data_IF_451866232343
#
_entry.id   IF_451866232343
#
_cell.length_a   1.000
_cell.length_b   1.000
_cell.length_c   1.000
_cell.angle_alpha   90.00
_cell.angle_beta   90.00
_cell.angle_gamma   90.00
#
_symmetry.space_group_name_H-M   'P 1'
#
loop_
_entity.id
_entity.type
_entity.pdbx_description
1 polymer ?
#
# COMPACT_ATOMS: atom_id res chain seq x y z
N UNK A 1 9.69 2.20 65.99
CA UNK A 1 9.07 3.33 65.03
C UNK A 1 8.49 3.04 64.40
N UNK A 2 7.43 3.60 63.99
CA UNK A 2 6.01 2.98 63.00
C UNK A 2 6.61 3.70 61.84
N UNK A 3 7.15 3.68 60.74
CA UNK A 3 7.46 5.01 59.00
C UNK A 3 6.11 4.84 58.62
N UNK A 4 5.82 5.66 57.87
CA UNK A 4 4.23 5.99 56.99
C UNK A 4 4.92 6.11 55.71
N UNK A 5 4.51 5.21 54.84
CA UNK A 5 4.94 4.48 53.77
C UNK A 5 4.44 5.74 52.47
N UNK A 6 3.87 6.87 52.38
CA UNK A 6 2.85 8.01 51.71
C UNK A 6 3.66 7.90 50.53
N UNK A 7 4.68 9.37 50.77
CA UNK A 7 5.68 9.90 49.79
C UNK A 7 6.09 8.58 48.49
N UNK A 8 6.93 7.50 49.53
CA UNK A 8 7.21 6.47 48.24
C UNK A 8 5.93 6.08 47.55
N UNK A 9 5.15 5.78 47.87
CA UNK A 9 4.13 5.07 47.84
C UNK A 9 3.46 5.87 46.05
N UNK A 10 3.28 7.52 46.67
CA UNK A 10 3.22 8.46 45.57
C UNK A 10 4.26 8.65 44.43
N UNK A 11 5.71 8.31 44.92
CA UNK A 11 6.47 8.51 43.81
C UNK A 11 6.62 7.37 42.94
N UNK A 12 6.28 6.00 42.95
CA UNK A 12 6.31 4.74 42.53
C UNK A 12 4.92 4.83 41.49
N UNK A 13 3.63 5.23 41.92
CA UNK A 13 2.36 6.01 41.00
C UNK A 13 2.82 6.74 39.93
N UNK A 14 3.49 8.34 40.38
CA UNK A 14 3.89 9.14 39.48
C UNK A 14 4.74 8.44 38.40
N UNK A 15 5.46 7.50 38.87
CA UNK A 15 6.63 7.01 37.68
C UNK A 15 6.05 6.24 36.71
N UNK A 16 5.01 5.14 37.26
CA UNK A 16 3.82 4.49 36.05
C UNK A 16 3.33 5.50 35.95
N UNK A 17 2.51 6.31 35.76
CA UNK A 17 1.58 7.05 35.24
C UNK A 17 2.24 7.68 33.98
N UNK A 18 3.64 8.21 34.33
CA UNK A 18 4.42 9.16 33.68
C UNK A 18 4.90 8.18 32.67
N UNK A 19 5.02 6.44 32.50
CA UNK A 19 5.49 5.77 31.49
C UNK A 19 4.13 5.51 30.44
N UNK A 20 3.07 5.78 31.41
CA UNK A 20 1.96 5.61 30.69
C UNK A 20 1.37 6.03 29.80
N UNK A 21 1.94 7.94 29.73
CA UNK A 21 1.40 9.00 28.43
C UNK A 21 1.25 8.09 27.46
N UNK A 22 -0.17 8.68 26.87
CA UNK A 22 -0.32 8.72 25.88
C UNK A 22 -1.48 7.05 25.11
N UNK A 23 -1.45 6.55 25.99
CA UNK A 23 -2.03 5.15 26.48
C UNK A 23 -3.84 5.89 26.16
N UNK A 24 -4.52 5.26 25.62
CA UNK A 24 -6.10 5.39 25.55
C UNK A 24 -6.55 4.97 26.83
N UNK A 25 -7.54 5.80 26.76
CA UNK A 25 -8.44 5.55 28.09
C UNK A 25 -8.20 5.14 29.50
N UNK A 26 -8.60 4.23 29.89
CA UNK A 26 -8.28 4.31 31.61
C UNK A 26 -6.80 3.40 31.82
N UNK A 27 -5.92 3.48 31.33
CA UNK A 27 -4.62 3.01 30.56
C UNK A 27 -3.18 3.89 30.85
N UNK A 28 -4.31 5.44 31.04
CA UNK A 28 -3.18 6.39 31.42
C UNK A 28 -3.46 7.28 32.60
N UNK A 29 -4.81 6.85 33.02
CA UNK A 29 -5.38 7.51 34.42
C UNK A 29 -4.99 6.38 35.72
N UNK A 30 -5.65 5.80 35.66
CA UNK A 30 -5.64 4.73 36.85
C UNK A 30 -4.16 3.57 36.87
N UNK A 31 -3.90 3.72 37.69
CA UNK A 31 -2.50 3.18 38.33
C UNK A 31 -2.20 1.57 37.95
N UNK A 32 -3.75 1.02 39.05
CA UNK A 32 -3.27 -0.37 38.38
C UNK A 32 -3.39 -0.95 37.18
N UNK A 33 -4.14 -0.52 36.07
CA UNK A 33 -4.92 -0.69 34.79
C UNK A 33 -3.66 0.16 33.75
N UNK A 34 -3.11 1.22 34.39
CA UNK A 34 -1.45 1.67 33.74
C UNK A 34 -0.73 0.55 33.96
N UNK A 35 -0.36 0.34 35.67
CA UNK A 35 0.90 -0.86 35.25
C UNK A 35 1.02 -1.99 34.93
N UNK A 36 -0.31 -2.86 34.72
CA UNK A 36 -0.52 -4.13 33.61
C UNK A 36 -0.16 -3.27 32.40
N UNK A 37 -0.83 -2.25 31.70
CA UNK A 37 -0.67 -2.23 30.07
C UNK A 37 1.23 -1.78 29.58
N UNK A 38 1.88 -1.20 30.59
CA UNK A 38 3.07 -0.36 30.41
C UNK A 38 3.87 -2.15 30.89
N UNK A 39 3.59 -3.02 31.68
CA UNK A 39 4.15 -4.36 31.77
C UNK A 39 4.17 -5.12 30.12
N UNK A 40 2.96 -5.08 29.85
CA UNK A 40 2.61 -5.60 28.65
C UNK A 40 3.39 -5.05 27.29
N UNK A 41 3.30 -3.84 27.56
CA UNK A 41 4.23 -3.13 26.26
C UNK A 41 5.78 -3.00 26.37
N UNK A 42 6.26 -3.24 27.68
CA UNK A 42 7.78 -4.24 27.60
C UNK A 42 8.33 -5.45 27.23
N UNK A 43 6.85 -6.49 27.57
CA UNK A 43 7.38 -7.70 26.88
C UNK A 43 7.28 -7.64 25.18
N UNK A 44 6.19 -6.81 25.27
CA UNK A 44 5.95 -6.31 23.48
C UNK A 44 6.96 -5.56 23.10
N UNK A 45 7.88 -4.45 23.43
CA UNK A 45 8.80 -4.22 22.83
C UNK A 45 10.22 -5.29 22.76
N UNK A 46 10.31 -5.90 24.29
CA UNK A 46 11.55 -6.99 23.91
C UNK A 46 11.05 -7.63 23.02
N UNK A 47 10.41 -8.45 22.53
CA UNK A 47 10.01 -9.52 21.62
C UNK A 47 10.23 -8.68 20.02
N UNK A 48 9.48 -7.45 20.51
CA UNK A 48 9.34 -6.97 18.58
C UNK A 48 10.56 -6.27 18.37
N UNK A 49 12.02 -5.88 19.52
CA UNK A 49 13.39 -5.72 18.83
C UNK A 49 14.13 -6.93 18.40
N UNK A 50 13.12 -7.97 18.47
CA UNK A 50 13.92 -9.09 18.00
C UNK A 50 13.32 -9.75 16.40
N UNK A 51 12.24 -9.16 16.25
CA UNK A 51 11.34 -9.07 15.38
C UNK A 51 11.50 -8.47 14.16
N UNK A 52 11.58 -7.20 14.51
CA UNK A 52 11.98 -5.62 13.78
C UNK A 52 13.58 -6.40 12.81
N UNK A 53 14.32 -6.97 13.02
CA UNK A 53 15.39 -7.50 12.08
C UNK A 53 14.54 -8.14 11.50
N UNK A 54 14.14 -9.31 11.87
CA UNK A 54 13.42 -10.20 10.64
C UNK A 54 12.46 -9.56 9.44
N UNK A 55 11.74 -8.56 10.25
CA UNK A 55 10.94 -7.97 9.54
C UNK A 55 11.29 -7.28 8.24
N UNK A 56 12.33 -6.05 8.45
CA UNK A 56 13.47 -5.57 7.94
C UNK A 56 14.39 -6.13 6.67
N UNK A 57 14.27 -7.93 7.31
CA UNK A 57 15.29 -8.93 5.89
C UNK A 57 13.88 -9.33 5.04
N UNK A 58 12.40 -9.29 5.46
CA UNK A 58 11.77 -9.69 4.49
C UNK A 58 11.47 -8.69 3.69
N UNK A 59 11.51 -7.53 4.04
CA UNK A 59 11.43 -6.52 3.64
C UNK A 59 12.74 -6.20 2.29
N UNK A 60 13.72 -6.04 2.87
CA UNK A 60 14.68 -6.32 1.72
C UNK A 60 14.84 -7.69 0.80
N UNK A 61 14.04 -8.70 1.17
CA UNK A 61 14.34 -9.86 0.16
C UNK A 61 12.63 -9.80 -0.92
N UNK A 62 11.81 -8.87 -0.94
CA UNK A 62 10.74 -8.74 -0.98
C UNK A 62 11.09 -7.45 -2.22
N UNK A 63 11.58 -6.43 -1.93
CA UNK A 63 12.46 -5.32 -2.59
C UNK A 63 13.82 -5.89 -3.51
N UNK A 64 14.98 -6.62 -3.54
CA UNK A 64 15.54 -7.35 -4.55
C UNK A 64 14.87 -8.69 -5.15
N UNK A 65 14.03 -9.43 -5.04
CA UNK A 65 12.94 -9.90 -5.49
C UNK A 65 12.34 -9.03 -6.63
N UNK A 66 11.89 -8.25 -6.10
CA UNK A 66 10.93 -7.13 -7.38
C UNK A 66 12.27 -7.10 -8.30
N UNK A 67 13.35 -6.03 -7.98
CA UNK A 67 14.48 -5.85 -8.79
C UNK A 67 15.04 -7.06 -9.59
N UNK A 68 15.23 -8.62 -8.79
CA UNK A 68 15.89 -9.36 -10.03
C UNK A 68 14.97 -10.20 -10.83
N UNK A 69 13.66 -9.83 -10.63
CA UNK A 69 12.31 -10.37 -11.68
C UNK A 69 12.15 -9.47 -12.45
N UNK A 70 12.74 -8.03 -12.34
CA UNK A 70 12.43 -6.88 -13.76
C UNK A 70 13.65 -7.73 -14.74
N UNK A 71 14.43 -7.99 -14.14
CA UNK A 71 16.12 -8.40 -14.84
C UNK A 71 15.98 -10.27 -14.98
N UNK A 72 14.58 -10.87 -15.35
CA UNK A 72 14.18 -12.11 -15.60
C UNK A 72 14.93 -13.37 -14.87
N UNK A 73 15.46 -12.71 -13.60
CA UNK A 73 16.56 -13.75 -12.44
C UNK A 73 15.61 -14.43 -11.14
N UNK A 74 15.30 -15.09 -10.90
CA UNK A 74 14.50 -15.49 -9.39
C UNK A 74 15.41 -15.15 -8.35
N UNK A 75 14.75 -14.58 -7.17
CA UNK A 75 15.86 -14.07 -5.89
C UNK A 75 16.96 -15.01 -5.33
N UNK A 76 16.25 -16.59 -5.51
CA UNK A 76 16.50 -17.69 -5.17
C UNK A 76 18.10 -17.53 -6.12
N UNK A 77 18.01 -17.67 -7.30
CA UNK A 77 19.26 -17.60 -7.97
C UNK A 77 20.31 -16.77 -8.10
N UNK A 78 19.79 -15.58 -7.86
CA UNK A 78 20.37 -14.41 -7.92
C UNK A 78 21.26 -14.59 -6.57
N UNK A 79 20.53 -15.11 -5.99
CA UNK A 79 21.73 -15.11 -4.25
C UNK A 79 22.30 -16.46 -4.44
N UNK A 80 22.03 -17.09 -5.17
CA UNK A 80 23.46 -18.37 -5.60
C UNK A 80 24.77 -17.51 -6.50
N UNK A 81 23.98 -16.87 -7.37
CA UNK A 81 25.05 -16.14 -8.56
C UNK A 81 26.39 -15.41 -7.68
N UNK A 82 25.64 -14.54 -6.52
CA UNK A 82 26.71 -13.47 -6.06
C UNK A 82 27.44 -14.19 -4.87
N UNK A 83 26.83 -15.69 -4.47
CA UNK A 83 27.65 -16.37 -3.65
C UNK A 83 28.71 -16.86 -4.16
N UNK A 84 28.55 -17.84 -5.12
CA UNK A 84 29.23 -18.20 -6.85
C UNK A 84 30.13 -17.07 -7.06
N UNK A 85 30.33 -15.95 -7.05
CA UNK A 85 31.16 -15.01 -7.42
C UNK A 85 31.60 -14.86 -5.94
N UNK A 86 31.70 -15.02 -5.36
CA UNK A 86 32.32 -14.27 -3.73
C UNK A 86 31.75 -12.90 -3.00
N UNK A 87 30.75 -12.66 -3.75
CA UNK A 87 30.06 -11.27 -3.28
C UNK A 87 30.15 -11.38 -1.55
N UNK A 88 29.96 -10.51 -0.95
CA UNK A 88 29.64 -10.45 0.61
C UNK A 88 28.89 -9.60 0.88
N UNK A 89 28.12 -9.25 0.07
CA UNK A 89 27.00 -8.02 0.23
C UNK A 89 25.94 -8.20 0.81
N UNK A 90 25.91 -7.40 1.85
CA UNK A 90 24.21 -7.39 2.46
C UNK A 90 23.22 -7.27 1.83
N UNK A 91 22.05 -7.45 2.13
CA UNK A 91 21.13 -7.49 1.62
C UNK A 91 20.17 -6.48 1.95
N UNK A 92 20.38 -5.25 2.99
CA UNK A 92 20.70 -4.39 3.34
C UNK A 92 20.85 -3.07 2.18
N UNK A 93 21.80 -3.95 1.50
CA UNK A 93 22.76 -2.53 0.92
C UNK A 93 22.26 -3.24 -0.83
N UNK A 94 22.06 -4.26 -0.89
CA UNK A 94 21.29 -4.87 -2.26
C UNK A 94 20.14 -4.18 -2.48
N UNK A 95 18.74 -4.18 -1.35
CA UNK A 95 17.70 -3.46 -1.67
C UNK A 95 17.86 -2.30 -1.69
N UNK A 96 18.76 -1.75 -1.25
CA UNK A 96 18.71 -0.07 -1.17
C UNK A 96 19.33 0.37 -2.95
N UNK A 97 20.13 -0.55 -3.21
CA UNK A 97 21.26 -0.39 -4.66
C UNK A 97 19.73 -0.41 -5.54
N UNK A 98 18.73 -1.88 -5.60
CA UNK A 98 17.61 -2.21 -6.83
C UNK A 98 16.64 -0.77 -6.13
N UNK A 99 16.56 0.16 -5.28
CA UNK A 99 15.32 1.28 -5.30
C UNK A 99 16.35 2.42 -6.18
N UNK A 100 17.75 2.73 -5.68
CA UNK A 100 18.33 3.81 -5.84
C UNK A 100 18.99 4.13 -6.97
N UNK A 101 19.33 2.84 -7.21
CA UNK A 101 20.50 2.95 -8.68
C UNK A 101 19.92 1.81 -9.53
N UNK A 102 19.09 1.32 -10.13
CA UNK A 102 18.64 0.16 -10.65
C UNK A 102 19.82 0.01 -11.81
N UNK A 103 20.18 0.64 -12.69
CA UNK A 103 21.37 0.02 -13.57
C UNK A 103 22.45 -0.68 -13.01
N UNK A 104 23.19 0.20 -11.78
CA UNK A 104 24.08 -0.63 -10.54
C UNK A 104 23.55 -2.03 -10.49
N UNK A 105 22.06 -2.01 -10.37
CA UNK A 105 21.22 -3.41 -9.80
C UNK A 105 21.46 -4.36 -10.89
N UNK A 106 21.31 -4.10 -12.29
CA UNK A 106 21.25 -4.78 -13.25
C UNK A 106 22.35 -4.88 -13.90
N UNK A 107 23.39 -4.42 -13.76
CA UNK A 107 24.82 -4.85 -13.90
C UNK A 107 25.09 -5.79 -13.39
N UNK A 108 24.74 -5.80 -11.60
CA UNK A 108 25.36 -7.07 -10.91
C UNK A 108 24.10 -8.22 -10.80
N UNK A 109 22.99 -8.13 -11.58
CA UNK A 109 22.57 -9.36 -11.58
C UNK A 109 23.21 -9.71 -12.91
N UNK A 110 23.91 -8.93 -14.08
CA UNK A 110 24.12 -10.07 -15.09
C UNK A 110 25.63 -10.71 -14.79
N UNK A 111 26.33 -10.08 -13.85
CA UNK A 111 27.54 -10.66 -13.58
C UNK A 111 27.07 -11.90 -12.60
N UNK A 112 26.09 -12.14 -12.04
CA UNK A 112 25.51 -13.25 -10.90
C UNK A 112 25.47 -13.88 -12.17
N UNK A 113 24.67 -13.89 -13.68
CA UNK A 113 23.98 -14.24 -14.23
C UNK A 113 25.10 -15.32 -15.11
N UNK A 114 25.88 -14.47 -15.24
CA UNK A 114 27.34 -15.38 -15.78
C UNK A 114 28.14 -16.33 -14.97
N UNK A 115 27.92 -15.83 -13.93
CA UNK A 115 28.75 -17.05 -12.85
C UNK A 115 27.41 -18.48 -12.56
N UNK A 116 26.66 -17.86 -12.64
CA UNK A 116 25.54 -19.40 -12.26
C UNK A 116 25.92 -20.26 -14.08
N UNK A 117 26.03 -19.45 -15.20
CA UNK A 117 26.05 -20.36 -16.57
C UNK A 117 27.70 -20.99 -16.52
N UNK A 118 28.30 -20.16 -16.13
CA UNK A 118 29.64 -20.93 -15.78
C UNK A 118 29.78 -22.09 -15.06
N UNK A 119 29.13 -22.57 -13.61
CA UNK A 119 28.31 -23.33 -12.88
C UNK A 119 27.45 -24.79 -13.18
N UNK A 120 27.05 -24.32 -14.75
CA UNK A 120 26.01 -25.51 -15.53
C UNK A 120 24.95 -25.15 -15.12
N UNK A 121 24.69 -23.79 -13.89
CA UNK A 121 23.06 -23.88 -13.62
C UNK A 121 22.63 -22.87 -15.07
N UNK A 122 21.34 -23.57 -15.46
CA UNK A 122 20.35 -22.70 -16.09
C UNK A 122 19.38 -21.81 -15.48
N UNK A 123 19.28 -20.37 -15.19
CA UNK A 123 18.18 -19.79 -14.80
C UNK A 123 17.27 -19.79 -15.79
N UNK A 124 15.82 -20.78 -15.31
CA UNK A 124 14.72 -20.45 -16.14
C UNK A 124 14.34 -19.24 -15.68
N UNK A 125 14.16 -18.14 -16.99
CA UNK A 125 13.72 -16.92 -16.97
C UNK A 125 11.96 -16.73 -16.12
N UNK A 126 12.08 -15.74 -15.34
CA UNK A 126 10.99 -15.87 -14.46
C UNK A 126 11.14 -13.87 -14.53
N UNK A 127 10.17 -13.69 -15.41
CA UNK A 127 9.42 -12.74 -15.63
C UNK A 127 8.13 -12.06 -14.71
N UNK A 128 8.15 -11.24 -14.25
CA UNK A 128 7.19 -10.65 -13.22
C UNK A 128 5.75 -10.54 -14.49
N UNK A 129 5.26 -10.94 -12.91
CA UNK A 129 3.47 -11.89 -13.58
C UNK A 129 2.53 -10.58 -14.02
N UNK A 130 3.90 -9.08 -13.76
CA UNK A 130 2.68 -7.79 -14.27
C UNK A 130 3.90 -6.95 -14.73
N UNK A 131 3.90 -6.63 -16.09
CA UNK A 131 5.03 -5.41 -16.28
C UNK A 131 4.56 -4.23 -16.14
N UNK A 132 2.85 -4.15 -15.96
CA UNK A 132 2.19 -2.47 -15.96
C UNK A 132 2.42 -1.78 -14.52
N UNK A 133 3.55 -0.37 -15.34
CA UNK A 133 3.62 0.41 -14.73
C UNK A 133 2.57 1.24 -13.79
N UNK A 134 1.39 0.82 -13.87
CA UNK A 134 0.27 1.12 -13.36
C UNK A 134 -0.38 0.44 -12.32
N UNK A 135 -0.35 0.92 -11.11
CA UNK A 135 -1.34 0.12 -10.21
C UNK A 135 -2.68 1.13 -10.59
N UNK A 136 -3.31 0.54 -11.19
CA UNK A 136 -5.11 1.18 -11.96
C UNK A 136 -5.43 0.92 -10.08
N UNK A 137 -5.04 1.88 -9.65
CA UNK A 137 -6.10 2.28 -8.48
C UNK A 137 -7.30 2.46 -8.63
N UNK A 138 -8.33 1.43 -8.64
CA UNK A 138 -9.59 2.17 -8.96
C UNK A 138 -9.81 2.21 -7.41
N UNK A 139 -9.77 3.59 -7.10
CA UNK A 139 -10.12 4.50 -6.29
C UNK A 139 -11.98 4.25 -6.91
N UNK A 140 -12.69 4.35 -5.86
CA UNK A 140 -14.06 4.07 -6.07
C UNK A 140 -14.83 5.58 -6.88
N UNK A 141 -14.29 5.84 -8.10
CA UNK A 141 -15.18 7.09 -8.37
C UNK A 141 -16.50 7.01 -8.47
N UNK A 142 -17.04 7.73 -7.94
CA UNK A 142 -18.52 8.28 -7.67
C UNK A 142 -18.64 7.93 -9.42
N UNK A 143 -20.13 6.91 -9.21
CA UNK A 143 -21.02 6.74 -10.49
C UNK A 143 -21.05 7.90 -11.81
N UNK A 144 -20.07 7.29 -12.90
CA UNK A 144 -21.05 7.61 -13.90
C UNK A 144 -22.08 6.95 -14.50
N UNK A 145 -22.81 7.43 -14.87
CA UNK A 145 -24.17 6.64 -15.53
C UNK A 145 -23.84 6.33 -16.68
N UNK A 146 -24.00 5.27 -17.33
CA UNK A 146 -23.67 4.80 -18.57
C UNK A 146 -24.57 5.48 -19.92
N UNK A 147 -23.91 5.85 -20.85
CA UNK A 147 -24.60 6.15 -22.11
C UNK A 147 -25.55 5.26 -22.71
N UNK A 148 -26.84 5.38 -22.45
CA UNK A 148 -27.97 4.37 -23.43
C UNK A 148 -28.14 5.30 -24.98
N UNK A 149 -28.17 4.92 -25.57
CA UNK A 149 -28.78 5.80 -27.26
C UNK A 149 -29.99 5.88 -27.24
N UNK A 150 -30.53 7.17 -27.42
CA UNK A 150 -31.90 7.89 -27.09
C UNK A 150 -32.87 7.38 -28.03
N UNK A 151 -33.54 6.59 -27.46
CA UNK A 151 -34.72 6.41 -28.42
C UNK A 151 -36.12 8.06 -28.28
N UNK A 152 -36.80 7.93 -29.12
CA UNK A 152 -37.60 9.28 -29.33
C UNK A 152 -38.16 9.61 -28.03
N UNK A 153 -38.69 10.76 -27.78
CA UNK A 153 -39.42 11.21 -26.30
C UNK A 153 -40.41 10.54 -26.56
N UNK A 154 -41.04 10.58 -25.52
CA UNK A 154 -42.72 10.05 -25.70
C UNK A 154 -43.40 10.49 -24.61
N UNK A 155 -44.55 10.69 -24.64
CA UNK A 155 -45.47 10.80 -23.30
C UNK A 155 -44.78 10.91 -22.15
N UNK A 156 -44.41 10.14 -21.74
CA UNK A 156 -44.23 9.38 -20.26
C UNK A 156 -43.11 10.47 -20.04
N UNK A 157 -42.13 10.88 -20.60
CA UNK A 157 -40.73 11.43 -20.48
C UNK A 157 -41.04 13.18 -20.08
N UNK A 158 -40.18 13.86 -19.04
CA UNK A 158 -40.48 14.88 -18.66
C UNK A 158 -40.34 15.91 -19.42
N UNK A 159 -40.60 17.31 -19.10
CA UNK A 159 -40.46 18.13 -20.27
C UNK A 159 -39.20 18.34 -20.48
N UNK A 160 -38.14 18.33 -19.21
CA UNK A 160 -36.59 18.73 -19.42
C UNK A 160 -36.10 17.97 -20.01
N UNK A 161 -36.40 16.89 -20.36
CA UNK A 161 -35.68 15.66 -20.69
C UNK A 161 -36.37 15.92 -22.33
N UNK A 162 -37.41 16.22 -22.66
CA UNK A 162 -38.01 16.23 -24.41
C UNK A 162 -37.30 17.70 -24.93
N UNK A 163 -36.99 18.57 -24.21
CA UNK A 163 -35.96 19.77 -24.57
C UNK A 163 -34.62 19.76 -24.63
N UNK A 164 -33.98 18.95 -24.17
CA UNK A 164 -32.64 18.24 -23.82
C UNK A 164 -32.59 17.40 -25.29
N UNK A 165 -33.09 16.94 -25.68
CA UNK A 165 -33.37 16.06 -26.79
C UNK A 165 -33.79 16.80 -28.51
N UNK A 166 -34.41 17.44 -27.86
CA UNK A 166 -34.58 18.26 -29.04
C UNK A 166 -33.35 19.49 -29.13
N UNK A 167 -32.95 19.65 -28.22
CA UNK A 167 -31.55 20.85 -28.14
C UNK A 167 -30.34 20.21 -29.10
N UNK A 168 -30.36 18.89 -28.61
CA UNK A 168 -29.30 17.67 -29.06
C UNK A 168 -29.31 17.67 -30.63
N UNK A 169 -30.80 17.35 -30.92
CA UNK A 169 -30.97 17.42 -32.48
C UNK A 169 -31.20 18.63 -33.02
N UNK A 170 -31.25 19.61 -32.54
CA UNK A 170 -30.70 21.35 -33.20
C UNK A 170 -31.92 21.82 -33.89
N UNK A 171 -33.05 21.12 -33.21
CA UNK A 171 -34.65 22.12 -33.42
C UNK A 171 -34.97 23.09 -32.94
N UNK A 172 -35.29 23.81 -33.09
CA UNK A 172 -35.51 25.21 -32.39
C UNK A 172 -37.32 25.19 -31.90
N UNK A 173 -37.67 25.12 -30.64
CA UNK A 173 -38.46 25.03 -29.95
C UNK A 173 -38.96 26.77 -28.88
N UNK A 174 -39.89 27.36 -29.12
CA UNK A 174 -40.11 28.35 -27.98
C UNK A 174 -40.26 27.51 -26.57
N UNK A 175 -39.21 28.82 -25.73
CA UNK A 175 -39.28 28.21 -24.30
C UNK A 175 -40.53 28.13 -23.08
N UNK A 176 -41.37 28.50 -23.50
CA UNK A 176 -42.51 28.53 -22.89
C UNK A 176 -43.65 27.69 -23.77
N UNK A 177 -43.18 26.79 -24.45
CA UNK A 177 -43.97 25.83 -25.68
C UNK A 177 -44.36 24.43 -24.34
N UNK A 178 -45.77 24.13 -24.72
CA UNK A 178 -46.01 22.81 -23.51
C UNK A 178 -45.51 21.99 -23.98
N UNK A 179 -45.93 20.99 -23.24
CA UNK A 179 -45.34 19.79 -23.45
C UNK A 179 -46.02 18.66 -24.93
N UNK A 180 -47.27 19.02 -24.91
CA UNK A 180 -47.86 18.46 -26.14
C UNK A 180 -46.94 19.26 -27.43
N UNK A 181 -46.74 20.19 -27.29
CA UNK A 181 -46.30 21.08 -28.15
C UNK A 181 -44.99 20.54 -28.46
N UNK A 182 -44.12 20.56 -28.04
CA UNK A 182 -42.39 20.10 -27.75
C UNK A 182 -42.71 18.41 -28.39
N UNK A 183 -43.54 17.19 -27.91
CA UNK A 183 -43.78 16.22 -28.61
C UNK A 183 -44.18 16.16 -29.42
N UNK A 184 -45.03 17.11 -30.40
CA UNK A 184 -44.90 17.17 -31.90
C UNK A 184 -43.55 17.35 -32.75
N UNK A 185 -42.63 17.94 -31.96
CA UNK A 185 -41.26 18.44 -32.66
C UNK A 185 -40.31 17.34 -32.50
N UNK A 186 -40.49 16.07 -32.14
CA UNK A 186 -39.66 14.78 -31.70
C UNK A 186 -40.12 14.00 -32.61
#
# INVERSE_FOLDING_TARGET
MRVKGGNVTRSRRKKMIKLAKGYRGQRHINYKVAKQQVWKSWFYAFRDRKQTKRNFRKLWIARINAGARMNGLSYSRFMNGLSLMGSTLNRKMLAELAVSDFEAFSALVESAKKALADNGQVAAEKSAATLEKGVTVNAAASKTVSEAAVAKPTEKNTVAEIKAYLSENGIEFASSAKKADLLALV
#
